data_IF_064164313147
#
_entry.id   IF_064164313147
#
_cell.length_a   1.000
_cell.length_b   1.000
_cell.length_c   1.000
_cell.angle_alpha   90.00
_cell.angle_beta   90.00
_cell.angle_gamma   90.00
#
_symmetry.space_group_name_H-M   'P 1'
#
loop_
_entity.id
_entity.type
_entity.pdbx_description
1 polymer ?
#
# COMPACT_ATOMS: atom_id res chain seq x y z
N UNK A 1 -25.50 -4.48 -16.80
CA UNK A 1 -24.73 -4.70 -17.26
C UNK A 1 -23.39 -4.19 -16.30
N UNK A 2 -21.95 -5.21 -16.07
CA UNK A 2 -21.43 -4.47 -14.80
C UNK A 2 -20.24 -3.77 -16.14
N UNK A 3 -19.72 -2.82 -14.60
CA UNK A 3 -18.96 -1.62 -15.37
C UNK A 3 -17.54 -2.76 -15.92
N UNK A 4 -17.37 -1.90 -16.77
CA UNK A 4 -15.70 -2.25 -17.75
C UNK A 4 -14.61 -1.34 -17.33
N UNK A 5 -13.56 -2.15 -16.32
CA UNK A 5 -12.51 -1.30 -15.97
C UNK A 5 -11.82 -1.06 -17.57
N UNK A 6 -11.01 0.16 -17.75
CA UNK A 6 -10.36 0.85 -18.48
C UNK A 6 -8.90 0.58 -18.06
N UNK A 7 -7.99 1.24 -19.12
CA UNK A 7 -6.73 1.68 -18.29
C UNK A 7 -6.53 2.71 -17.64
N UNK A 8 -7.77 3.74 -17.91
CA UNK A 8 -7.75 5.17 -17.19
C UNK A 8 -8.22 4.59 -15.68
N UNK A 9 -8.87 3.83 -15.20
CA UNK A 9 -9.26 3.19 -13.88
C UNK A 9 -7.85 3.00 -13.01
N UNK A 10 -7.27 2.17 -13.88
CA UNK A 10 -6.10 1.74 -12.60
C UNK A 10 -5.12 1.25 -13.96
N UNK A 11 -4.10 2.35 -14.23
CA UNK A 11 -3.21 2.23 -15.17
C UNK A 11 -2.10 0.99 -14.80
N UNK A 12 -1.70 0.94 -13.51
CA UNK A 12 -0.89 -0.40 -12.76
C UNK A 12 -1.10 -1.98 -13.66
N UNK A 13 -2.57 -2.05 -13.21
CA UNK A 13 -3.27 -3.63 -13.34
C UNK A 13 -3.28 -4.01 -14.59
N UNK A 14 -2.77 -2.76 -15.60
CA UNK A 14 -2.88 -3.25 -17.60
C UNK A 14 -1.54 -2.61 -18.03
N UNK A 15 -0.41 -2.74 -16.83
CA UNK A 15 0.89 -2.09 -17.39
C UNK A 15 1.59 -3.44 -17.22
N UNK A 16 3.00 -4.12 -18.29
CA UNK A 16 3.81 -4.80 -18.19
C UNK A 16 4.56 -5.12 -17.04
N UNK A 17 5.40 -6.34 -16.69
CA UNK A 17 6.88 -6.44 -15.95
C UNK A 17 7.99 -5.44 -16.75
N UNK A 18 8.42 -4.47 -15.47
CA UNK A 18 8.56 -4.48 -13.92
C UNK A 18 7.46 -3.88 -13.47
N UNK A 19 7.00 -2.85 -14.33
CA UNK A 19 6.30 -1.32 -13.79
C UNK A 19 5.07 -1.39 -13.08
N UNK A 20 4.79 -3.25 -13.32
CA UNK A 20 3.51 -3.06 -12.83
C UNK A 20 3.53 -3.30 -11.32
N UNK A 21 4.32 -4.19 -10.72
CA UNK A 21 5.25 -4.64 -9.92
C UNK A 21 5.90 -3.70 -8.68
N UNK A 22 6.60 -3.17 -9.56
CA UNK A 22 6.94 -1.79 -9.01
C UNK A 22 6.06 -0.31 -8.35
N UNK A 23 5.26 -0.67 -9.34
CA UNK A 23 4.15 0.54 -8.95
C UNK A 23 2.75 -0.10 -7.63
N UNK A 24 3.06 -1.52 -8.06
CA UNK A 24 2.15 -1.77 -6.76
C UNK A 24 2.82 -1.79 -5.41
N UNK A 25 4.19 -2.19 -5.18
CA UNK A 25 4.98 -2.40 -4.06
C UNK A 25 5.20 -1.08 -3.78
N UNK A 26 4.89 0.16 -4.53
CA UNK A 26 5.32 1.83 -4.12
C UNK A 26 3.86 2.06 -3.40
N UNK A 27 2.72 1.69 -4.05
CA UNK A 27 1.37 1.76 -3.64
C UNK A 27 1.39 1.69 -2.25
N UNK A 28 2.15 0.21 -1.74
CA UNK A 28 2.25 0.08 -0.30
C UNK A 28 2.18 1.29 0.63
N UNK A 29 3.65 1.95 -0.14
CA UNK A 29 3.99 3.04 0.89
C UNK A 29 3.29 4.19 0.65
N UNK A 30 2.57 4.34 -0.19
CA UNK A 30 1.93 5.78 -0.45
C UNK A 30 0.78 5.35 0.43
N UNK A 31 0.36 3.77 0.76
CA UNK A 31 -1.01 4.08 1.71
C UNK A 31 -0.79 4.04 3.40
N UNK A 32 1.13 3.39 3.40
CA UNK A 32 1.21 3.88 4.55
C UNK A 32 1.48 5.67 4.91
N UNK A 33 1.59 6.16 3.77
CA UNK A 33 1.53 7.93 4.60
C UNK A 33 0.12 8.11 4.50
N UNK A 34 -0.50 7.66 3.62
CA UNK A 34 -2.27 8.20 4.91
C UNK A 34 -2.73 7.84 5.42
N UNK A 35 -2.25 6.54 5.95
CA UNK A 35 -2.23 6.00 7.76
C UNK A 35 -1.77 7.31 8.44
N UNK A 36 -0.27 7.42 8.21
CA UNK A 36 0.14 8.39 9.35
C UNK A 36 -0.48 10.29 9.16
N UNK A 37 -0.42 10.23 7.60
CA UNK A 37 -1.38 11.97 7.02
C UNK A 37 -1.89 11.62 6.33
N UNK A 38 -3.12 11.88 6.74
CA UNK A 38 -4.40 11.77 6.02
C UNK A 38 -4.79 13.33 4.79
N UNK A 39 -3.48 13.41 4.20
CA UNK A 39 -3.80 15.12 3.81
C UNK A 39 -4.39 15.06 2.29
N UNK A 40 -4.35 13.40 1.82
CA UNK A 40 -4.41 13.43 -0.11
C UNK A 40 -5.70 12.74 0.10
N UNK A 41 -6.67 12.31 0.96
CA UNK A 41 -7.09 11.14 0.94
C UNK A 41 -8.62 11.27 0.28
N UNK A 42 -8.58 12.77 -0.19
CA UNK A 42 -9.86 13.42 -1.11
C UNK A 42 -9.56 13.52 -2.59
N UNK A 43 -8.59 13.47 -2.93
CA UNK A 43 -7.65 13.44 -4.05
C UNK A 43 -8.58 12.00 -4.57
N UNK A 44 -9.13 12.09 -6.46
CA UNK A 44 -9.74 10.51 -6.50
C UNK A 44 -8.19 10.02 -7.34
N UNK A 45 -7.51 8.86 -6.45
CA UNK A 45 -6.43 7.62 -6.78
C UNK A 45 -6.69 7.42 -8.27
N UNK A 46 -7.33 7.75 -9.06
CA UNK A 46 -7.99 7.12 -10.36
C UNK A 46 -7.26 8.23 -11.17
N UNK A 47 -7.29 7.99 -12.98
CA UNK A 47 -6.90 8.71 -13.59
C UNK A 47 -5.11 9.05 -13.70
N UNK A 48 -4.40 7.90 -13.44
CA UNK A 48 -3.27 7.98 -13.11
C UNK A 48 -2.50 8.85 -12.32
N UNK A 49 -3.36 9.47 -11.23
CA UNK A 49 -2.31 10.53 -10.55
C UNK A 49 -1.22 10.02 -9.68
N UNK A 50 -1.38 8.96 -9.66
CA UNK A 50 -0.03 7.82 -9.18
C UNK A 50 0.80 7.73 -10.93
N UNK A 51 1.62 8.66 -10.80
CA UNK A 51 2.59 8.02 -11.92
C UNK A 51 3.37 6.57 -11.99
N UNK A 52 3.31 5.77 -13.09
CA UNK A 52 3.58 4.41 -13.53
C UNK A 52 4.97 4.75 -12.40
N UNK A 53 5.46 3.12 -11.80
CA UNK A 53 7.10 3.04 -11.61
C UNK A 53 7.96 2.67 -12.35
N UNK A 54 8.38 2.71 -13.74
CA UNK A 54 8.76 2.27 -14.45
C UNK A 54 10.28 1.26 -14.90
N UNK A 55 11.02 1.96 -13.44
CA UNK A 55 12.39 1.93 -13.21
C UNK A 55 12.77 1.45 -12.01
N UNK A 56 13.45 0.04 -11.92
CA UNK A 56 14.14 -0.53 -10.12
C UNK A 56 15.17 1.12 -9.63
N UNK A 57 15.45 1.78 -10.55
CA UNK A 57 16.50 2.76 -10.22
C UNK A 57 15.34 4.22 -9.90
N UNK A 58 14.09 4.60 -9.99
CA UNK A 58 13.37 5.02 -9.53
C UNK A 58 13.58 5.25 -8.02
N UNK A 59 13.68 6.83 -7.59
CA UNK A 59 13.92 7.20 -6.39
C UNK A 59 12.83 7.17 -5.70
N UNK A 60 11.50 6.56 -5.91
CA UNK A 60 10.13 6.29 -4.94
C UNK A 60 10.33 4.59 -4.89
N UNK A 61 11.44 3.94 -5.13
CA UNK A 61 11.44 3.02 -4.46
C UNK A 61 12.25 2.99 -3.02
N UNK A 62 12.90 3.70 -2.87
CA UNK A 62 13.58 4.16 -1.43
C UNK A 62 12.10 4.18 -0.77
N UNK A 63 11.13 5.01 -0.66
CA UNK A 63 9.95 4.97 0.09
C UNK A 63 9.34 3.40 0.36
N UNK A 64 9.16 2.71 -0.57
CA UNK A 64 9.05 1.35 -0.91
C UNK A 64 9.54 0.53 -0.13
N UNK A 65 11.05 0.30 -0.38
CA UNK A 65 12.33 0.16 0.62
C UNK A 65 12.17 0.32 2.27
N UNK A 66 12.23 1.88 2.44
CA UNK A 66 11.38 2.05 3.83
C UNK A 66 10.38 1.64 4.74
N UNK A 67 9.47 1.71 3.55
CA UNK A 67 8.19 1.11 4.52
C UNK A 67 8.60 -0.81 4.56
N UNK A 68 9.26 -1.33 4.12
CA UNK A 68 9.33 -3.05 4.39
C UNK A 68 10.22 -3.32 5.56
N UNK A 69 11.24 -2.33 5.59
CA UNK A 69 11.94 -2.25 6.64
C UNK A 69 11.66 -1.85 7.90
N UNK A 70 10.13 -0.72 7.83
CA UNK A 70 9.73 -0.57 9.36
C UNK A 70 8.61 -1.67 9.58
N UNK A 71 7.90 -2.40 8.37
CA UNK A 71 7.22 -3.87 8.92
C UNK A 71 7.71 -4.91 9.23
N UNK A 72 9.19 -4.97 8.59
CA UNK A 72 9.87 -6.04 9.22
C UNK A 72 10.22 -5.75 10.51
N UNK A 73 10.89 -4.62 10.98
CA UNK A 73 11.17 -4.51 12.56
C UNK A 73 10.05 -4.46 13.35
N UNK A 74 9.05 -3.94 12.91
CA UNK A 74 7.27 -4.35 13.73
C UNK A 74 7.32 -5.31 13.81
N UNK A 75 7.45 -6.59 12.54
CA UNK A 75 7.20 -8.07 13.11
C UNK A 75 8.23 -8.61 13.39
N UNK A 76 9.53 -8.23 13.79
CA UNK A 76 10.51 -8.79 14.32
C UNK A 76 10.32 -8.52 15.80
N UNK A 77 9.67 -7.30 16.04
CA UNK A 77 9.36 -6.79 17.78
C UNK A 77 8.59 -7.35 18.25
N UNK A 78 7.28 -8.27 17.49
CA UNK A 78 6.77 -8.51 17.93
C UNK A 78 6.65 -10.35 18.23
N UNK A 79 7.40 -10.55 17.56
CA UNK A 79 7.46 -12.17 17.49
C UNK A 79 9.19 -11.97 18.83
N UNK A 80 10.20 -11.16 19.06
CA UNK A 80 10.78 -11.12 20.12
C UNK A 80 10.70 -10.40 21.49
N UNK A 81 9.53 -9.68 21.80
CA UNK A 81 9.36 -8.99 22.28
C UNK A 81 8.87 -9.75 23.65
N UNK A 82 9.20 -10.52 24.34
CA UNK A 82 8.30 -10.77 26.00
C UNK A 82 7.66 -10.06 27.00
N UNK A 83 7.20 -8.67 26.51
CA UNK A 83 6.75 -7.52 27.37
C UNK A 83 5.45 -8.16 26.55
N UNK A 84 4.31 -8.53 27.22
CA UNK A 84 2.60 -8.51 27.02
C UNK A 84 1.99 -7.34 26.33
N UNK A 85 2.32 -6.32 26.49
CA UNK A 85 1.91 -5.17 26.47
C UNK A 85 2.37 -4.39 24.85
N UNK A 86 3.63 -4.24 25.09
CA UNK A 86 4.61 -4.13 23.58
C UNK A 86 3.77 -4.98 22.91
N UNK A 87 4.56 -6.06 22.87
CA UNK A 87 3.32 -7.61 22.04
C UNK A 87 2.18 -7.44 21.49
N UNK A 88 0.79 -6.96 22.14
CA UNK A 88 -0.29 -6.84 22.30
C UNK A 88 -0.57 -5.31 21.03
N UNK A 89 0.21 -4.03 21.54
CA UNK A 89 0.05 -3.16 20.32
C UNK A 89 0.75 -3.03 19.34
N UNK A 90 1.70 -4.07 18.84
CA UNK A 90 2.20 -4.15 17.97
C UNK A 90 0.89 -5.27 17.03
N UNK A 91 0.76 -6.26 17.31
CA UNK A 91 -0.01 -6.97 17.08
C UNK A 91 -1.13 -6.89 16.07
N UNK A 92 -1.69 -5.66 17.41
CA UNK A 92 -3.12 -5.02 16.96
C UNK A 92 -2.63 -3.70 15.55
N UNK A 93 -1.89 -3.02 16.01
CA UNK A 93 -1.24 -2.14 14.59
C UNK A 93 -1.05 -2.85 13.35
N UNK A 94 -0.08 -4.18 13.76
CA UNK A 94 -0.31 -4.46 12.01
C UNK A 94 -1.86 -5.51 11.98
N UNK A 95 -2.98 -5.92 12.60
CA UNK A 95 -3.87 -6.33 12.46
C UNK A 95 -5.49 -5.17 11.99
N UNK A 96 -5.20 -3.88 12.49
CA UNK A 96 -5.80 -2.95 12.15
C UNK A 96 -5.19 -2.62 10.75
N UNK A 97 -3.92 -2.99 10.56
CA UNK A 97 -3.25 -2.40 8.90
C UNK A 97 -3.67 -3.06 7.90
N UNK A 98 -3.79 -4.61 8.14
CA UNK A 98 -4.53 -5.51 7.53
C UNK A 98 -5.92 -5.63 7.04
N UNK A 99 -6.68 -5.26 8.16
CA UNK A 99 -8.15 -4.82 7.66
C UNK A 99 -8.06 -3.72 7.09
N UNK A 100 -7.39 -2.59 7.59
CA UNK A 100 -7.84 -1.29 6.33
C UNK A 100 -7.24 -1.40 4.76
N UNK A 101 -6.23 -2.29 4.57
CA UNK A 101 -5.42 -2.78 3.52
C UNK A 101 -6.81 -3.14 2.55
N UNK A 102 -7.18 -3.99 3.50
CA UNK A 102 -8.57 -5.05 3.04
C UNK A 102 -9.63 -4.74 2.41
N UNK A 103 -10.34 -3.62 3.73
CA UNK A 103 -11.39 -2.74 3.08
C UNK A 103 -11.00 -2.15 2.19
N UNK A 104 -9.75 -1.06 1.67
CA UNK A 104 -9.01 -0.41 1.08
C UNK A 104 -9.49 -1.01 -0.36
N UNK A 105 -8.61 -2.30 -0.44
CA UNK A 105 -8.83 -3.30 -1.40
C UNK A 105 -10.34 -3.75 -2.12
N UNK A 106 -11.29 -4.19 -1.06
CA UNK A 106 -12.35 -4.70 -1.33
C UNK A 106 -13.37 -3.26 -1.64
N UNK A 107 -13.28 -2.25 -1.28
CA UNK A 107 -14.02 -0.83 -1.39
C UNK A 107 -13.34 0.05 -2.74
N UNK A 108 -11.80 -0.79 -3.19
CA UNK A 108 -11.78 -0.53 -5.03
C UNK A 108 -12.84 -1.47 -5.58
N UNK A 109 -12.68 -3.04 -5.05
CA UNK A 109 -13.18 -4.40 -5.77
C UNK A 109 -14.43 -3.98 -5.93
N UNK A 110 -15.56 -3.33 -5.21
CA UNK A 110 -16.84 -3.03 -4.91
C UNK A 110 -17.69 -1.24 -5.90
N UNK A 111 -16.12 -0.68 -5.64
CA UNK A 111 -16.28 0.19 -7.28
C UNK A 111 -16.12 -0.39 -8.55
N UNK A 112 -15.51 -1.43 -8.58
CA UNK A 112 -15.64 -2.22 -9.93
C UNK A 112 -16.98 -3.38 -9.79
#
# INVERSE_FOLDING_TARGET
KLPVFTRFDNPASVSDWPARQLTYNYLVSVNAWLLIFPCDLCCDWTMGTIPLVESTSDPRNLATLATYTVIIALMYTAFTTSNRTKRIVVIMVNTYRSIIIVMSIYGKFLSQ
#
